data_IF_318850218607
#
_entry.id   IF_318850218607
#
_cell.length_a   1.000
_cell.length_b   1.000
_cell.length_c   1.000
_cell.angle_alpha   90.00
_cell.angle_beta   90.00
_cell.angle_gamma   90.00
#
_symmetry.space_group_name_H-M   'P 1'
#
loop_
_entity.id
_entity.type
_entity.pdbx_description
1 polymer ?
#
# COMPACT_ATOMS: atom_id res chain seq x y z
N UNK A 1 -22.68 9.72 2.42
CA UNK A 1 -22.46 11.44 3.05
C UNK A 1 -21.57 11.83 2.26
N UNK A 2 -21.01 11.74 1.64
CA UNK A 2 -19.52 12.01 0.90
C UNK A 2 -19.90 12.84 -0.43
N UNK A 3 -20.47 12.26 -1.51
CA UNK A 3 -20.91 12.87 -2.73
C UNK A 3 -21.93 14.38 -2.48
N UNK A 4 -21.80 15.27 -1.25
CA UNK A 4 -22.46 16.28 -1.22
C UNK A 4 -21.56 17.60 -1.21
N UNK A 5 -20.16 17.20 -0.80
CA UNK A 5 -19.19 18.00 -0.77
C UNK A 5 -18.50 18.24 -1.83
N UNK A 6 -18.39 16.88 -2.60
CA UNK A 6 -17.74 17.21 -3.67
C UNK A 6 -18.50 17.48 -4.91
N UNK A 7 -19.87 17.78 -4.73
CA UNK A 7 -20.91 18.61 -5.86
C UNK A 7 -20.68 19.96 -5.41
N UNK A 8 -20.52 20.40 -4.27
CA UNK A 8 -20.52 21.63 -3.63
C UNK A 8 -19.09 22.52 -4.38
N UNK A 9 -17.88 21.60 -4.55
CA UNK A 9 -16.96 22.09 -4.83
C UNK A 9 -16.61 22.19 -6.73
N UNK A 10 -17.43 21.57 -6.90
CA UNK A 10 -17.47 21.16 -8.53
C UNK A 10 -18.29 22.38 -9.08
N UNK A 11 -19.00 22.92 -8.08
CA UNK A 11 -19.98 24.14 -8.82
C UNK A 11 -19.15 25.61 -8.42
N UNK A 12 -18.64 25.74 -7.35
CA UNK A 12 -17.68 26.52 -7.02
C UNK A 12 -16.30 26.54 -8.06
N UNK A 13 -16.19 25.99 -8.52
CA UNK A 13 -14.70 26.06 -9.42
C UNK A 13 -15.28 26.42 -10.90
N UNK A 14 -16.56 25.60 -11.23
CA UNK A 14 -17.25 26.59 -12.36
C UNK A 14 -18.43 27.46 -12.83
N UNK A 15 -18.10 28.34 -11.28
CA UNK A 15 -18.71 29.85 -11.32
C UNK A 15 -18.25 30.73 -11.11
N UNK A 16 -16.81 30.91 -11.21
CA UNK A 16 -15.65 32.31 -11.29
C UNK A 16 -14.83 31.87 -11.46
N UNK A 17 -13.94 32.21 -11.83
CA UNK A 17 -12.64 32.12 -12.95
C UNK A 17 -11.53 32.45 -11.37
N UNK A 18 -11.35 31.46 -10.33
CA UNK A 18 -10.35 31.29 -9.40
C UNK A 18 -9.27 29.92 -10.19
N UNK A 19 -8.16 30.26 -10.39
CA UNK A 19 -6.78 29.69 -10.42
C UNK A 19 -6.88 28.61 -9.90
N UNK A 20 -6.24 27.26 -10.46
CA UNK A 20 -6.23 25.80 -10.69
C UNK A 20 -6.19 25.40 -9.11
N UNK A 21 -7.23 24.69 -8.67
CA UNK A 21 -7.14 24.50 -6.87
C UNK A 21 -6.60 23.03 -7.41
N UNK A 22 -4.92 23.02 -6.56
CA UNK A 22 -4.70 22.04 -6.23
C UNK A 22 -5.17 21.22 -5.23
N UNK A 23 -6.29 20.21 -6.01
CA UNK A 23 -6.82 19.17 -4.82
C UNK A 23 -5.61 18.35 -3.68
N UNK A 24 -4.31 18.65 -3.22
CA UNK A 24 -3.46 17.97 -2.45
C UNK A 24 -3.53 18.66 -1.37
N UNK A 25 -4.30 19.82 -1.23
CA UNK A 25 -4.53 20.35 -0.36
C UNK A 25 -5.34 20.38 0.64
N UNK A 26 -6.35 19.38 0.07
CA UNK A 26 -8.15 18.67 0.30
C UNK A 26 -7.96 17.63 0.65
N UNK A 27 -6.61 16.97 0.65
CA UNK A 27 -6.28 15.32 0.46
C UNK A 27 -6.22 15.44 2.12
N UNK A 28 -6.97 14.63 2.72
CA UNK A 28 -6.71 14.03 4.40
C UNK A 28 -5.40 13.21 4.63
N UNK A 29 -4.38 14.36 5.41
CA UNK A 29 -3.19 13.04 5.31
C UNK A 29 -3.10 12.49 6.33
N UNK A 30 -4.30 11.76 7.00
CA UNK A 30 -4.49 10.52 7.53
C UNK A 30 -4.16 9.07 7.31
N UNK A 31 -4.01 9.01 6.38
CA UNK A 31 -3.19 7.62 5.65
C UNK A 31 -2.24 7.75 5.72
N UNK A 32 -1.20 9.22 6.00
CA UNK A 32 0.11 8.45 5.65
C UNK A 32 0.87 8.03 6.46
N UNK A 33 0.60 8.35 7.49
CA UNK A 33 1.44 7.39 9.03
C UNK A 33 1.09 5.65 8.56
N UNK A 34 0.19 5.01 8.01
CA UNK A 34 -0.11 3.77 7.44
C UNK A 34 1.22 3.74 6.75
N UNK A 35 1.51 4.70 6.13
CA UNK A 35 2.94 4.42 5.12
C UNK A 35 4.41 4.69 5.60
N UNK A 36 4.51 5.23 6.85
CA UNK A 36 5.31 5.32 8.10
C UNK A 36 6.57 4.48 8.17
N UNK A 37 5.94 3.18 8.11
CA UNK A 37 6.60 1.38 8.20
C UNK A 37 7.02 1.08 6.81
N UNK A 38 6.80 1.91 5.82
CA UNK A 38 6.96 1.65 4.44
C UNK A 38 8.68 1.84 4.45
N UNK A 39 9.31 0.76 3.97
CA UNK A 39 10.79 1.07 3.28
C UNK A 39 11.23 0.92 1.78
N UNK A 40 9.88 1.31 1.13
CA UNK A 40 9.49 0.47 -0.19
C UNK A 40 10.22 2.51 -1.14
N UNK A 41 11.46 2.28 -1.04
CA UNK A 41 11.90 3.60 -1.89
C UNK A 41 11.04 3.64 -3.19
N UNK A 42 10.87 4.96 -3.97
CA UNK A 42 10.36 4.88 -5.44
C UNK A 42 11.29 4.20 -6.48
N UNK A 43 12.66 3.83 -6.46
CA UNK A 43 13.62 3.15 -6.93
C UNK A 43 14.10 2.36 -6.64
N UNK A 44 13.06 1.05 -5.61
CA UNK A 44 13.66 -0.48 -5.34
C UNK A 44 12.35 -1.01 -6.39
N UNK A 45 13.04 -2.18 -7.01
CA UNK A 45 12.25 -3.00 -7.58
C UNK A 45 11.74 -3.44 -7.12
N UNK A 46 10.21 -3.88 -7.22
CA UNK A 46 8.87 -4.08 -7.06
C UNK A 46 9.03 -5.60 -6.37
N UNK A 47 9.24 -6.27 -6.75
CA UNK A 47 9.88 -7.60 -6.80
C UNK A 47 10.51 -8.00 -5.58
N UNK A 48 11.87 -7.06 -5.58
CA UNK A 48 12.54 -7.37 -4.54
C UNK A 48 12.19 -6.55 -2.98
N UNK A 49 11.50 -5.68 -3.21
CA UNK A 49 10.89 -5.38 -2.30
C UNK A 49 9.68 -6.10 -1.64
N UNK A 50 9.27 -6.61 -2.36
CA UNK A 50 8.28 -7.94 -1.81
C UNK A 50 8.52 -9.66 -1.10
N UNK A 51 10.00 -9.63 -1.78
CA UNK A 51 10.95 -10.85 -1.37
C UNK A 51 11.14 -10.36 -0.09
N UNK A 52 11.74 -9.59 0.52
CA UNK A 52 12.67 -8.97 1.31
C UNK A 52 11.95 -8.98 2.71
N UNK A 53 10.33 -7.99 1.93
CA UNK A 53 9.05 -8.44 2.91
C UNK A 53 9.05 -9.59 4.00
N UNK A 54 8.85 -10.79 2.64
CA UNK A 54 8.27 -12.04 2.64
C UNK A 54 9.45 -12.50 4.19
N UNK A 55 10.88 -12.71 3.64
CA UNK A 55 12.26 -12.69 4.37
C UNK A 55 12.25 -12.59 5.73
N UNK A 56 11.91 -10.89 6.22
CA UNK A 56 11.87 -10.45 7.38
C UNK A 56 10.56 -11.13 8.12
N UNK A 57 9.01 -11.05 7.40
CA UNK A 57 8.00 -11.72 7.80
C UNK A 57 8.06 -13.54 8.58
N UNK A 58 9.37 -13.93 7.84
CA UNK A 58 9.76 -15.43 7.96
C UNK A 58 10.65 -15.53 9.05
N UNK A 59 11.28 -14.61 9.57
CA UNK A 59 11.87 -14.45 10.73
C UNK A 59 11.27 -13.86 11.52
N UNK A 60 10.60 -12.71 11.79
CA UNK A 60 9.43 -12.80 12.90
C UNK A 60 9.04 -13.67 13.44
N UNK A 61 8.19 -14.92 12.29
CA UNK A 61 7.24 -15.69 12.44
C UNK A 61 8.23 -16.61 12.91
N UNK A 62 9.41 -16.60 13.18
CA UNK A 62 10.38 -17.91 13.69
C UNK A 62 10.47 -17.23 15.39
N UNK A 63 10.56 -16.15 15.48
CA UNK A 63 11.05 -15.40 16.66
C UNK A 63 9.38 -15.67 17.27
N UNK A 64 8.25 -15.24 16.98
CA UNK A 64 7.39 -15.50 17.61
C UNK A 64 6.83 -16.49 17.79
N UNK A 65 7.48 -18.08 17.57
CA UNK A 65 7.00 -19.11 17.74
C UNK A 65 7.93 -19.38 18.74
N UNK A 66 9.21 -18.66 18.74
CA UNK A 66 10.26 -18.73 20.17
C UNK A 66 9.86 -18.41 21.26
N UNK A 67 8.89 -17.35 21.22
CA UNK A 67 8.33 -16.75 22.70
C UNK A 67 6.78 -17.38 22.52
N UNK A 68 6.72 -17.88 21.88
CA UNK A 68 5.23 -18.43 22.19
C UNK A 68 3.67 -17.42 21.82
N UNK A 69 3.96 -16.36 20.95
CA UNK A 69 2.73 -15.97 20.81
C UNK A 69 1.98 -15.93 19.65
N UNK A 70 1.07 -16.38 19.83
CA UNK A 70 0.28 -17.14 18.78
C UNK A 70 -0.64 -16.20 18.56
N UNK A 71 -1.33 -15.14 18.58
CA UNK A 71 -1.87 -14.27 18.06
C UNK A 71 -0.95 -13.69 16.79
N UNK A 72 0.25 -13.48 17.08
CA UNK A 72 1.43 -12.31 16.55
C UNK A 72 1.55 -13.29 14.98
N UNK A 73 2.13 -15.25 15.61
CA UNK A 73 1.88 -16.17 14.64
C UNK A 73 0.88 -15.96 13.53
N UNK A 74 -0.59 -15.75 14.31
CA UNK A 74 -1.64 -15.58 12.95
C UNK A 74 -2.34 -15.01 12.32
N UNK A 75 -1.45 -13.58 12.75
CA UNK A 75 -1.42 -12.36 12.29
C UNK A 75 -0.05 -11.83 11.33
N UNK A 76 0.88 -12.98 11.22
CA UNK A 76 2.41 -12.84 10.45
C UNK A 76 2.19 -14.11 9.20
N UNK A 77 1.42 -15.03 10.16
CA UNK A 77 0.52 -15.84 8.50
C UNK A 77 -0.44 -15.15 7.99
N UNK A 78 -1.11 -14.51 8.01
CA UNK A 78 -1.60 -13.43 7.20
C UNK A 78 -1.64 -12.90 6.40
N UNK A 79 -0.28 -11.98 7.04
CA UNK A 79 0.43 -10.98 5.98
C UNK A 79 1.40 -12.14 4.88
N UNK A 80 2.09 -13.02 5.56
CA UNK A 80 2.81 -13.56 4.36
C UNK A 80 2.13 -14.73 3.41
N UNK A 81 0.40 -14.72 3.85
CA UNK A 81 -0.22 -14.69 2.22
C UNK A 81 -0.83 -14.00 1.70
N UNK A 82 -1.12 -13.03 2.21
CA UNK A 82 -0.85 -11.54 1.33
C UNK A 82 0.43 -11.32 0.59
N UNK A 83 1.61 -10.77 0.95
CA UNK A 83 2.33 -10.97 0.25
C UNK A 83 3.27 -12.13 -0.69
N UNK A 84 2.59 -13.28 -0.49
CA UNK A 84 2.58 -14.53 -1.48
C UNK A 84 1.86 -13.92 -2.75
N UNK A 85 0.65 -13.75 -2.44
CA UNK A 85 -0.49 -13.30 -3.95
C UNK A 85 -0.10 -11.96 -4.63
N UNK A 86 0.23 -11.31 -3.20
CA UNK A 86 1.08 -9.49 -4.06
C UNK A 86 2.21 -10.25 -5.27
N UNK A 87 3.62 -10.88 -4.88
CA UNK A 87 4.29 -11.45 -5.66
C UNK A 87 3.88 -12.67 -6.65
N UNK A 88 3.01 -13.64 -6.66
CA UNK A 88 2.52 -13.98 -7.98
C UNK A 88 1.52 -12.90 -8.52
N UNK A 89 1.19 -12.05 -8.23
CA UNK A 89 0.96 -10.82 -9.03
C UNK A 89 1.61 -10.32 -10.32
N UNK A 90 3.01 -10.05 -9.36
CA UNK A 90 4.23 -9.50 -9.70
C UNK A 90 4.93 -10.14 -10.96
N UNK A 91 4.49 -11.34 -10.59
CA UNK A 91 5.54 -12.62 -11.34
C UNK A 91 4.53 -12.74 -12.52
N UNK A 92 3.47 -12.53 -12.75
CA UNK A 92 2.49 -12.67 -14.02
C UNK A 92 2.34 -11.68 -14.64
N UNK A 93 2.80 -9.96 -14.17
CA UNK A 93 3.13 -9.07 -15.05
C UNK A 93 3.91 -8.90 -15.62
N UNK A 94 4.93 -9.41 -14.96
CA UNK A 94 6.88 -9.66 -15.57
C UNK A 94 6.73 -10.73 -17.20
N UNK A 95 5.81 -11.59 -16.66
CA UNK A 95 5.50 -13.09 -17.83
C UNK A 95 4.74 -12.30 -18.95
N UNK A 96 3.72 -11.37 -18.73
CA UNK A 96 3.00 -10.52 -19.91
C UNK A 96 3.61 -9.84 -20.36
N UNK A 97 4.35 -9.06 -19.74
CA UNK A 97 5.20 -7.54 -20.36
C UNK A 97 6.52 -8.52 -21.27
N UNK A 98 7.08 -9.61 -21.10
CA UNK A 98 7.77 -9.99 -22.18
C UNK A 98 7.59 -10.82 -23.16
N UNK A 99 5.91 -10.84 -23.07
CA UNK A 99 5.78 -11.51 -24.55
C UNK A 99 4.47 -10.67 -25.39
N UNK A 100 5.28 -9.58 -25.69
CA UNK A 100 4.98 -8.09 -26.80
C UNK A 100 6.20 -7.45 -27.25
#
# INVERSE_FOLDING_TARGET
MIESEYELLAEYAHGDGVSEVDFHDYVDQRGKSLFENCVNHDNEDPMEVVLSQIDMALDLLGFAKHIGDADWEAELKKRLGILNSRRNKLKAKRTSEGLC
#
